data_IF_409779273849
#
_entry.id   IF_409779273849
#
_cell.length_a   1.000
_cell.length_b   1.000
_cell.length_c   1.000
_cell.angle_alpha   90.00
_cell.angle_beta   90.00
_cell.angle_gamma   90.00
#
_symmetry.space_group_name_H-M   'P 1'
#
loop_
_entity.id
_entity.type
_entity.pdbx_description
1 polymer ?
#
# COMPACT_ATOMS: atom_id res chain seq x y z
N UNK A 1 -16.42 9.95 30.02
CA UNK A 1 -17.70 9.91 30.55
C UNK A 1 -17.88 9.02 31.27
N UNK A 2 -18.37 7.61 30.20
CA UNK A 2 -18.85 6.71 31.42
C UNK A 2 -17.28 5.84 32.05
N UNK A 3 -15.94 5.72 31.96
CA UNK A 3 -15.12 5.69 32.38
C UNK A 3 -14.85 6.23 33.66
N UNK A 4 -15.47 7.40 33.87
CA UNK A 4 -15.44 8.23 35.11
C UNK A 4 -16.27 8.21 35.88
N UNK A 5 -17.36 7.26 35.65
CA UNK A 5 -18.77 6.80 36.47
C UNK A 5 -18.66 5.95 37.12
N UNK A 6 -18.08 4.89 36.45
CA UNK A 6 -17.68 3.48 37.02
C UNK A 6 -16.53 3.53 37.32
N UNK A 7 -15.97 2.90 38.72
CA UNK A 7 -15.31 2.95 39.39
C UNK A 7 -14.48 1.08 38.93
N UNK A 8 -13.75 1.29 37.66
CA UNK A 8 -12.68 0.39 37.72
C UNK A 8 -11.56 -0.13 38.37
N UNK A 9 -11.83 -1.15 39.27
CA UNK A 9 -11.30 -1.80 40.96
C UNK A 9 -10.00 -1.84 40.30
N UNK A 10 -8.93 -1.50 40.31
CA UNK A 10 -7.18 -1.98 40.28
C UNK A 10 -7.13 -2.22 38.85
N UNK A 11 -7.37 -1.30 37.84
CA UNK A 11 -6.65 -1.16 36.65
C UNK A 11 -6.44 0.46 36.42
N UNK A 12 -5.54 0.94 36.06
CA UNK A 12 -5.43 2.45 35.20
C UNK A 12 -5.43 2.40 33.76
N UNK A 13 -6.20 3.32 33.87
CA UNK A 13 -6.58 3.15 32.35
C UNK A 13 -5.51 4.41 31.72
N UNK A 14 -4.85 4.13 30.11
CA UNK A 14 -4.30 5.76 29.93
C UNK A 14 -5.45 5.39 28.28
N UNK A 15 -5.51 7.12 28.11
CA UNK A 15 -6.80 7.63 27.02
C UNK A 15 -5.44 8.16 26.07
N UNK A 16 -5.41 7.22 24.64
CA UNK A 16 -4.29 8.11 23.82
C UNK A 16 -4.97 8.33 23.12
N UNK A 17 -4.67 9.92 22.35
CA UNK A 17 -5.04 10.64 21.28
C UNK A 17 -4.25 10.52 20.20
N UNK A 18 -4.00 9.81 18.78
CA UNK A 18 -3.24 9.68 18.18
C UNK A 18 -3.53 10.76 17.06
N UNK A 19 -2.37 11.78 16.85
CA UNK A 19 -2.14 12.31 15.67
C UNK A 19 -1.79 11.83 14.62
N UNK A 20 -2.33 12.15 13.14
CA UNK A 20 -1.46 11.91 12.38
C UNK A 20 -2.11 10.33 11.78
N UNK A 21 -2.92 9.93 11.80
CA UNK A 21 -3.26 8.44 11.72
C UNK A 21 -3.39 8.51 9.99
N UNK A 22 -4.12 9.01 9.06
CA UNK A 22 -4.46 9.47 8.31
C UNK A 22 -2.91 9.50 7.21
N UNK A 23 -1.63 9.16 7.85
CA UNK A 23 -0.62 9.62 7.04
C UNK A 23 0.14 8.45 7.37
N UNK A 24 -0.18 7.33 8.57
CA UNK A 24 0.31 6.24 9.10
C UNK A 24 1.23 6.93 10.00
N UNK A 25 1.86 8.17 10.26
CA UNK A 25 3.00 8.29 10.98
C UNK A 25 2.42 8.84 12.75
N UNK A 26 1.19 9.06 13.23
CA UNK A 26 1.12 9.50 14.21
C UNK A 26 1.89 8.41 15.26
N UNK A 27 1.09 6.81 15.27
CA UNK A 27 1.64 5.61 16.23
C UNK A 27 2.69 5.56 16.09
N UNK A 28 4.09 6.16 15.10
CA UNK A 28 5.08 5.41 15.21
C UNK A 28 5.98 6.59 16.59
N UNK A 29 5.24 8.06 16.21
CA UNK A 29 5.80 9.23 16.37
C UNK A 29 5.25 8.83 18.56
N UNK A 30 4.28 8.51 18.85
CA UNK A 30 3.59 8.29 19.85
C UNK A 30 4.43 7.06 20.44
N UNK A 31 4.67 5.74 19.73
CA UNK A 31 6.07 4.60 20.58
C UNK A 31 7.17 5.16 20.46
N UNK A 32 7.68 6.28 19.88
CA UNK A 32 9.33 6.29 20.55
C UNK A 32 9.18 7.29 21.35
N UNK A 33 8.04 7.95 21.94
CA UNK A 33 7.31 8.53 23.18
C UNK A 33 7.56 7.51 24.39
N UNK A 34 7.32 6.21 24.04
CA UNK A 34 7.17 5.09 25.19
C UNK A 34 5.75 5.43 25.42
N UNK A 35 4.86 6.03 24.71
CA UNK A 35 3.61 5.33 25.10
C UNK A 35 2.78 4.42 25.56
N UNK A 36 3.46 3.22 24.85
CA UNK A 36 2.65 1.83 25.38
C UNK A 36 3.47 1.16 26.56
N UNK A 37 4.28 1.90 27.09
CA UNK A 37 5.10 1.55 28.60
C UNK A 37 4.66 0.94 29.48
N UNK A 38 4.42 0.14 30.26
CA UNK A 38 3.92 -0.45 30.97
C UNK A 38 1.58 -0.49 30.61
N UNK A 39 1.33 -0.77 29.61
CA UNK A 39 0.25 -1.01 29.07
C UNK A 39 0.30 -2.69 28.65
N UNK A 40 -0.41 -3.39 29.30
CA UNK A 40 -1.33 -4.50 29.27
C UNK A 40 -1.63 -5.16 28.19
N UNK A 41 -2.89 -4.46 27.54
CA UNK A 41 -3.81 -4.62 26.27
C UNK A 41 -3.96 -2.90 26.05
N UNK A 42 -4.17 -2.81 24.64
CA UNK A 42 -4.89 -1.95 23.62
C UNK A 42 -5.89 -2.16 22.73
N UNK A 43 -6.87 -0.97 23.00
CA UNK A 43 -8.24 -1.52 22.26
C UNK A 43 -8.24 0.13 21.64
N UNK A 44 -8.99 -0.19 20.20
CA UNK A 44 -8.75 0.81 19.56
C UNK A 44 -10.09 0.31 18.86
N UNK A 45 -10.80 1.60 18.27
CA UNK A 45 -12.31 1.62 17.58
C UNK A 45 -11.80 2.24 16.38
N UNK A 46 -12.02 1.88 15.60
CA UNK A 46 -12.73 2.46 14.25
C UNK A 46 -13.90 2.62 13.61
N UNK A 47 -14.31 4.26 13.22
CA UNK A 47 -15.66 3.76 12.20
C UNK A 47 -15.74 3.18 10.96
N UNK A 48 -16.51 2.29 10.85
CA UNK A 48 -16.65 1.22 9.84
C UNK A 48 -18.32 1.87 9.10
N UNK A 49 -18.13 2.82 7.96
CA UNK A 49 -19.66 2.84 7.40
C UNK A 49 -20.86 1.92 6.78
N UNK A 50 -19.84 0.77 6.54
CA UNK A 50 -21.01 -0.60 6.24
C UNK A 50 -21.66 -1.04 7.70
N UNK A 51 -21.28 -0.56 8.93
CA UNK A 51 -21.94 -1.01 9.73
C UNK A 51 -23.33 -0.31 10.27
N UNK A 52 -24.01 -1.04 10.74
CA UNK A 52 -25.26 -0.03 11.12
C UNK A 52 -25.13 0.55 12.65
N UNK A 53 -25.70 1.77 13.18
CA UNK A 53 -25.22 2.28 13.93
C UNK A 53 -25.80 1.24 14.89
N UNK A 54 -25.52 1.23 16.24
CA UNK A 54 -25.58 0.18 17.26
C UNK A 54 -24.92 -1.17 17.14
N UNK A 55 -23.95 -1.59 16.12
CA UNK A 55 -23.78 -2.75 15.72
C UNK A 55 -21.67 -2.49 16.34
N UNK A 56 -21.50 -3.65 16.73
CA UNK A 56 -19.93 -3.31 17.08
C UNK A 56 -19.56 -4.31 16.23
N UNK A 57 -18.70 -4.72 15.07
CA UNK A 57 -17.86 -5.56 14.18
C UNK A 57 -16.61 -6.45 14.85
N UNK A 58 -16.45 -7.61 15.43
CA UNK A 58 -15.38 -8.11 16.31
C UNK A 58 -15.16 -8.98 15.08
N UNK A 59 -13.85 -9.23 15.06
CA UNK A 59 -13.20 -10.28 14.37
C UNK A 59 -11.82 -10.92 15.13
N UNK A 60 -11.67 -12.02 15.12
CA UNK A 60 -10.57 -12.99 15.33
C UNK A 60 -9.51 -13.01 14.24
N UNK A 61 -8.02 -12.65 14.88
CA UNK A 61 -7.06 -12.81 13.39
C UNK A 61 -6.93 -11.43 12.97
N UNK A 62 -6.68 -11.52 12.16
CA UNK A 62 -6.45 -10.26 11.13
C UNK A 62 -7.25 -8.97 10.54
N UNK A 63 -7.48 -8.41 11.16
CA UNK A 63 -8.53 -7.41 11.11
C UNK A 63 -8.45 -6.54 9.11
N UNK A 64 -7.74 -5.78 9.52
CA UNK A 64 -7.41 -5.07 8.43
C UNK A 64 -5.94 -5.50 7.94
N UNK A 65 -6.04 -4.81 6.04
CA UNK A 65 -4.51 -5.38 5.79
C UNK A 65 -3.87 -4.51 5.69
N UNK A 66 -2.55 -4.70 6.12
CA UNK A 66 -1.36 -4.11 5.77
C UNK A 66 -1.85 -2.91 4.18
N UNK A 67 -1.12 -2.04 4.53
CA UNK A 67 -1.18 -0.96 3.31
C UNK A 67 0.56 -0.06 3.32
N UNK A 68 0.63 0.04 1.64
CA UNK A 68 1.85 0.68 0.95
C UNK A 68 0.84 1.24 0.05
N UNK A 69 2.03 2.41 -0.09
CA UNK A 69 2.21 3.00 -1.42
C UNK A 69 3.13 2.76 -2.22
N UNK A 70 2.80 2.35 -3.65
CA UNK A 70 3.71 1.97 -4.49
C UNK A 70 4.54 3.13 -5.83
N UNK A 71 5.38 3.71 -6.04
CA UNK A 71 5.80 4.43 -6.96
C UNK A 71 6.72 3.50 -7.75
N UNK A 72 6.18 4.06 -9.13
CA UNK A 72 7.26 3.21 -10.15
C UNK A 72 7.62 4.54 -11.13
N UNK A 73 9.25 4.17 -11.17
CA UNK A 73 9.65 5.04 -12.45
C UNK A 73 9.83 4.48 -13.53
N UNK A 74 9.72 4.38 -14.71
CA UNK A 74 9.87 3.87 -15.54
C UNK A 74 10.98 5.04 -16.42
N UNK A 75 11.84 4.93 -16.80
CA UNK A 75 13.05 5.66 -17.48
C UNK A 75 13.73 4.85 -19.00
N UNK A 76 13.06 5.50 -20.03
CA UNK A 76 13.41 5.00 -20.93
C UNK A 76 14.40 5.77 -22.34
N UNK A 77 14.78 6.13 -22.95
CA UNK A 77 15.11 6.98 -23.78
C UNK A 77 14.01 7.38 -25.37
N UNK A 78 13.46 8.95 -25.11
CA UNK A 78 12.65 9.26 -26.07
C UNK A 78 12.89 9.23 -27.66
N UNK A 79 12.19 9.73 -28.32
CA UNK A 79 12.32 9.85 -29.86
C UNK A 79 11.11 9.66 -30.69
N UNK A 80 11.35 9.81 -31.75
CA UNK A 80 10.42 10.56 -33.08
C UNK A 80 9.62 8.97 -33.16
N UNK A 81 7.88 9.53 -32.50
CA UNK A 81 6.84 7.71 -32.54
C UNK A 81 6.62 6.90 -33.80
N UNK A 82 7.02 7.53 -35.25
CA UNK A 82 7.28 6.63 -35.91
C UNK A 82 8.57 5.65 -36.31
N UNK A 83 9.54 6.17 -35.07
CA UNK A 83 10.60 5.25 -35.25
C UNK A 83 11.46 4.76 -33.91
N UNK A 84 9.94 3.67 -33.29
CA UNK A 84 10.12 2.98 -31.91
C UNK A 84 11.37 1.97 -32.02
N UNK A 85 12.35 2.07 -33.44
CA UNK A 85 13.63 1.16 -33.11
C UNK A 85 15.03 1.98 -32.00
N UNK A 86 14.58 3.20 -32.30
CA UNK A 86 15.69 4.13 -32.58
C UNK A 86 15.35 4.45 -30.82
N UNK A 87 14.29 4.12 -30.51
CA UNK A 87 14.15 4.70 -28.42
C UNK A 87 13.54 3.47 -27.93
N UNK A 88 13.68 3.50 -26.70
CA UNK A 88 12.93 2.89 -25.39
C UNK A 88 11.68 3.51 -25.09
N UNK A 89 10.54 2.83 -25.44
CA UNK A 89 9.19 3.30 -24.97
C UNK A 89 8.70 2.99 -23.65
N UNK A 90 8.70 4.06 -22.48
CA UNK A 90 8.16 3.95 -21.41
C UNK A 90 6.99 4.11 -21.01
N UNK A 91 6.02 4.15 -22.20
CA UNK A 91 4.96 3.93 -21.88
C UNK A 91 4.14 2.71 -22.25
N UNK A 92 4.81 2.25 -23.13
CA UNK A 92 4.67 0.70 -23.74
C UNK A 92 5.05 -0.41 -22.26
N UNK A 93 6.50 -0.17 -21.61
CA UNK A 93 6.84 -0.70 -20.99
C UNK A 93 5.96 -0.51 -19.53
N UNK A 94 5.49 0.69 -19.44
CA UNK A 94 4.41 1.02 -18.08
C UNK A 94 3.26 0.27 -18.33
N UNK A 95 2.64 0.15 -19.60
CA UNK A 95 1.47 -0.87 -19.89
C UNK A 95 1.98 -2.56 -19.76
N UNK A 96 3.24 -3.23 -20.18
CA UNK A 96 3.36 -4.38 -19.78
C UNK A 96 3.77 -4.50 -17.90
N UNK A 97 4.46 -3.86 -17.42
CA UNK A 97 4.46 -3.38 -16.18
C UNK A 97 3.04 -3.62 -15.03
N UNK A 98 2.67 -2.93 -15.56
CA UNK A 98 0.97 -2.90 -14.86
C UNK A 98 0.70 -4.12 -15.16
N UNK A 99 0.27 -4.76 -16.52
CA UNK A 99 -0.57 -6.05 -16.71
C UNK A 99 0.22 -7.16 -16.01
N UNK A 100 2.06 -6.85 -16.29
CA UNK A 100 2.90 -8.34 -15.71
C UNK A 100 2.36 -8.39 -14.47
N UNK A 101 2.32 -7.17 -13.55
CA UNK A 101 2.32 -7.19 -12.49
C UNK A 101 1.15 -8.34 -12.02
N UNK A 102 -0.29 -7.74 -12.18
CA UNK A 102 -1.88 -8.50 -12.25
C UNK A 102 -1.85 -9.95 -12.64
N UNK A 103 -1.17 -10.18 -13.57
CA UNK A 103 -0.50 -11.71 -13.84
C UNK A 103 0.30 -11.84 -11.82
N UNK A 104 1.32 -11.58 -12.07
CA UNK A 104 1.49 -11.83 -11.25
C UNK A 104 1.16 -12.61 -10.08
N UNK A 105 0.33 -11.35 -9.44
CA UNK A 105 -0.41 -11.79 -8.56
C UNK A 105 -1.30 -12.21 -8.73
N UNK A 106 -2.07 -12.85 -9.75
CA UNK A 106 -3.11 -13.71 -10.14
C UNK A 106 -2.19 -15.41 -10.22
N UNK A 107 -1.07 -15.37 -10.65
CA UNK A 107 -0.57 -16.95 -10.83
C UNK A 107 0.70 -16.96 -10.22
N UNK A 108 1.09 -16.39 -9.71
CA UNK A 108 2.29 -16.75 -8.68
C UNK A 108 2.53 -16.80 -6.94
N UNK A 109 0.80 -15.69 -6.32
CA UNK A 109 0.79 -15.58 -5.34
C UNK A 109 -0.28 -16.88 -4.80
N UNK A 110 -0.25 -17.13 -3.04
CA UNK A 110 -1.31 -18.32 -2.91
C UNK A 110 -2.60 -17.46 -3.03
N UNK A 111 -3.95 -17.69 -3.69
CA UNK A 111 -5.10 -17.08 -3.59
C UNK A 111 -5.78 -17.35 -2.27
N UNK A 112 -5.40 -17.88 -0.90
CA UNK A 112 -5.60 -17.72 0.45
C UNK A 112 -4.95 -17.01 0.62
N UNK A 113 -4.02 -16.51 0.21
CA UNK A 113 -3.24 -15.03 0.88
C UNK A 113 -3.68 -13.66 0.33
N UNK A 114 -4.41 -12.92 0.03
CA UNK A 114 -4.87 -12.17 -0.85
C UNK A 114 -3.95 -10.56 -0.86
N UNK A 115 -3.59 -10.36 -2.12
CA UNK A 115 -2.98 -9.47 -2.15
C UNK A 115 -4.09 -8.42 -3.25
N UNK A 116 -3.60 -7.05 -3.10
CA UNK A 116 -4.05 -5.98 -4.03
C UNK A 116 -2.81 -4.96 -4.52
N UNK A 117 -2.40 -5.41 -5.60
CA UNK A 117 -1.85 -4.20 -6.20
C UNK A 117 -2.82 -2.97 -7.39
N UNK A 118 -2.73 -2.15 -7.41
CA UNK A 118 -3.92 -1.16 -8.06
C UNK A 118 -2.88 0.00 -8.35
N UNK A 119 -2.99 0.73 -9.83
CA UNK A 119 -2.60 2.08 -9.80
C UNK A 119 -3.70 3.19 -10.27
N UNK A 120 -3.78 4.20 -9.07
CA UNK A 120 -4.64 5.05 -9.32
C UNK A 120 -4.03 6.19 -10.14
N UNK A 121 -2.95 6.33 -10.40
CA UNK A 121 -2.47 7.71 -11.21
C UNK A 121 -0.97 6.45 -12.25
N UNK A 122 -1.34 7.25 -13.51
CA UNK A 122 -0.06 7.03 -14.29
C UNK A 122 -0.18 8.83 -14.84
N UNK A 123 1.09 9.02 -14.96
CA UNK A 123 1.41 10.19 -15.78
C UNK A 123 3.17 10.18 -16.80
N UNK A 124 3.09 10.46 -17.89
CA UNK A 124 4.08 10.57 -18.34
C UNK A 124 3.86 10.92 -20.34
N UNK A 125 4.57 11.49 -20.73
CA UNK A 125 4.71 11.54 -22.40
C UNK A 125 4.43 13.19 -22.40
N UNK A 126 5.15 14.21 -23.43
CA UNK A 126 4.94 15.05 -23.53
C UNK A 126 4.03 15.56 -24.79
N UNK A 127 4.04 14.73 -25.91
CA UNK A 127 3.41 14.97 -27.46
C UNK A 127 2.85 13.52 -27.96
N UNK A 128 1.82 14.16 -28.73
CA UNK A 128 1.23 12.65 -29.10
C UNK A 128 2.57 11.53 -30.31
N UNK A 129 3.48 12.24 -30.90
CA UNK A 129 4.41 11.91 -32.01
C UNK A 129 5.19 11.82 -31.32
N UNK A 130 5.71 11.59 -30.21
CA UNK A 130 7.20 11.58 -29.06
C UNK A 130 6.93 10.94 -28.54
N UNK A 131 7.81 9.72 -28.33
CA UNK A 131 8.21 8.38 -27.41
C UNK A 131 8.13 9.18 -26.21
N UNK A 132 7.56 8.94 -25.25
CA UNK A 132 7.92 8.96 -23.62
C UNK A 132 9.17 8.54 -23.48
N UNK A 133 10.17 9.25 -22.41
CA UNK A 133 10.96 9.53 -21.81
C UNK A 133 10.87 8.77 -20.20
N UNK A 134 9.68 9.01 -20.29
CA UNK A 134 9.66 8.85 -18.57
C UNK A 134 7.86 8.77 -18.45
N UNK A 135 7.64 7.26 -17.46
CA UNK A 135 6.56 6.98 -17.10
C UNK A 135 6.83 7.19 -15.89
N UNK A 136 5.61 7.85 -14.75
CA UNK A 136 5.81 7.41 -13.23
C UNK A 136 4.30 7.24 -13.24
N UNK A 137 4.25 5.73 -12.51
CA UNK A 137 3.21 4.79 -11.83
C UNK A 137 2.96 5.06 -10.32
N UNK A 138 1.56 5.28 -9.58
CA UNK A 138 1.63 5.76 -8.66
C UNK A 138 0.55 4.67 -8.15
N UNK A 139 0.57 3.63 -7.20
CA UNK A 139 -0.26 2.78 -6.62
C UNK A 139 -0.32 2.80 -4.79
N UNK A 140 -0.83 1.55 -5.27
CA UNK A 140 -1.25 1.40 -3.65
C UNK A 140 -1.04 0.07 -3.22
N UNK A 141 -0.96 -0.72 -2.32
CA UNK A 141 -0.49 -2.84 -1.85
C UNK A 141 -1.52 -2.49 -0.79
N UNK A 142 -2.30 -3.39 -0.66
CA UNK A 142 -2.85 -4.01 0.01
C UNK A 142 -2.57 -5.68 0.48
N UNK A 143 -2.49 -6.42 1.56
CA UNK A 143 -1.92 -7.53 2.15
C UNK A 143 -2.14 -7.89 3.75
N UNK A 144 -3.14 -8.78 4.16
CA UNK A 144 -3.67 -9.63 4.87
C UNK A 144 -2.49 -10.56 5.87
N UNK A 145 -2.04 -11.27 4.94
CA UNK A 145 -0.31 -11.88 5.71
C UNK A 145 1.05 -11.15 5.59
N UNK A 146 0.92 -10.83 7.15
CA UNK A 146 2.65 -9.89 7.15
C UNK A 146 3.52 -10.03 6.79
N UNK A 147 3.98 -11.78 6.47
CA UNK A 147 4.91 -12.19 6.39
C UNK A 147 5.23 -11.86 4.82
N UNK A 148 3.97 -12.40 4.01
CA UNK A 148 4.14 -12.00 2.79
C UNK A 148 4.12 -10.52 2.06
N UNK A 149 3.10 -9.47 3.05
CA UNK A 149 3.76 -8.30 2.99
C UNK A 149 5.21 -7.75 3.24
N UNK A 150 5.81 -8.16 3.91
CA UNK A 150 7.28 -7.45 4.07
C UNK A 150 8.45 -8.34 2.79
N UNK A 151 7.43 -9.25 2.31
CA UNK A 151 8.39 -10.07 0.62
C UNK A 151 7.89 -9.03 -0.61
N UNK A 152 6.64 -8.28 -0.41
CA UNK A 152 6.07 -7.66 -1.91
C UNK A 152 7.00 -6.36 -2.35
N UNK A 153 8.34 -5.77 -1.49
CA UNK A 153 8.58 -4.80 -2.26
C UNK A 153 9.88 -5.57 -2.92
N UNK A 154 10.71 -6.48 -2.58
CA UNK A 154 11.36 -7.05 -3.55
C UNK A 154 11.02 -7.94 -4.69
N UNK A 155 9.84 -8.36 -4.50
CA UNK A 155 8.95 -9.52 -5.14
C UNK A 155 8.58 -8.24 -6.29
N UNK A 156 7.97 -7.77 -6.30
CA UNK A 156 7.37 -6.06 -7.06
C UNK A 156 8.46 -6.22 -8.18
N UNK A 157 9.88 -5.46 -6.93
CA UNK A 157 10.91 -4.97 -7.56
C UNK A 157 11.58 -5.64 -8.91
N UNK A 158 11.56 -7.26 -8.47
CA UNK A 158 12.08 -8.37 -9.82
C UNK A 158 11.53 -8.33 -10.85
N UNK A 159 10.02 -8.34 -10.43
CA UNK A 159 9.33 -8.52 -11.72
C UNK A 159 9.00 -7.30 -12.47
N UNK A 160 9.34 -6.24 -12.38
CA UNK A 160 9.42 -5.21 -13.24
C UNK A 160 10.58 -5.09 -13.39
N UNK A 161 12.07 -5.25 -13.01
CA UNK A 161 13.18 -5.08 -13.38
C UNK A 161 13.27 -6.52 -14.85
N UNK A 162 12.43 -7.53 -14.63
CA UNK A 162 12.54 -8.50 -15.46
C UNK A 162 11.71 -7.40 -16.35
N UNK A 163 10.69 -7.15 -16.58
CA UNK A 163 9.66 -6.51 -17.60
C UNK A 163 10.69 -6.03 -18.30
N UNK A 164 11.00 -4.76 -17.53
CA UNK A 164 12.02 -3.62 -18.27
C UNK A 164 13.11 -4.02 -19.01
N UNK A 165 14.27 -5.20 -18.56
CA UNK A 165 15.00 -5.44 -18.90
C UNK A 165 14.65 -6.04 -20.29
N UNK A 166 13.98 -6.81 -20.75
CA UNK A 166 13.37 -7.41 -22.28
C UNK A 166 13.28 -5.48 -23.62
N UNK A 167 13.37 -4.64 -22.84
CA UNK A 167 13.11 -3.73 -23.82
C UNK A 167 14.97 -2.24 -23.54
#
# INVERSE_FOLDING_TARGET
KVLAKNKIPSSRIRIIFQPAEEIAQGANWMRAENVLEGVKALFGVHVYPDLPVGKIGIKTGTFTAAAAELEIDIIGNGGHGARPHEGTDSIWIAAKVISGLQEAVSRRLDALKPVVISFGRISGGNAFNVIAERVKLLGTVRCLDIKLYEQLPLWIEKIVQNIASNY
#
